data_IF_203370105847
#
_entry.id   IF_203370105847
#
_cell.length_a   1.000
_cell.length_b   1.000
_cell.length_c   1.000
_cell.angle_alpha   90.00
_cell.angle_beta   90.00
_cell.angle_gamma   90.00
#
_symmetry.space_group_name_H-M   'P 1'
#
loop_
_entity.id
_entity.type
_entity.pdbx_description
1 polymer ?
#
# COMPACT_ATOMS: atom_id res chain seq x y z
N UNK A 1 -1.34 7.72 0.79
CA UNK A 1 -0.50 6.19 0.91
C UNK A 1 0.45 6.13 -0.64
N UNK A 2 1.40 5.32 -0.31
CA UNK A 2 2.48 5.28 -1.44
C UNK A 2 1.24 4.01 -2.15
N UNK A 3 2.26 4.29 -3.36
CA UNK A 3 1.13 2.99 -4.29
C UNK A 3 2.54 2.72 -5.26
N UNK A 4 2.42 1.66 -5.63
CA UNK A 4 3.70 0.66 -6.92
C UNK A 4 3.54 1.74 -8.05
N UNK A 5 4.65 2.16 -8.19
CA UNK A 5 4.95 2.93 -9.37
C UNK A 5 4.54 2.59 -10.70
N UNK A 6 3.62 3.45 -11.20
CA UNK A 6 3.16 3.39 -12.50
C UNK A 6 3.35 4.18 -13.34
N UNK A 7 3.60 4.06 -14.65
CA UNK A 7 3.33 5.37 -15.85
C UNK A 7 2.25 5.90 -15.90
N UNK A 8 2.16 6.94 -15.90
CA UNK A 8 0.82 7.72 -16.62
C UNK A 8 1.17 8.52 -17.01
N UNK A 9 -0.13 9.44 -17.65
CA UNK A 9 0.24 10.61 -18.64
C UNK A 9 -0.66 11.81 -17.94
N UNK A 10 0.28 13.01 -18.37
CA UNK A 10 -0.49 13.96 -17.56
C UNK A 10 -1.81 14.37 -18.29
N UNK A 11 -2.90 14.16 -17.47
CA UNK A 11 -4.31 15.20 -17.72
C UNK A 11 -4.21 16.46 -17.44
N UNK A 12 -4.98 17.23 -18.66
CA UNK A 12 -5.64 18.53 -17.63
C UNK A 12 -6.87 18.64 -16.13
N UNK A 13 -7.02 17.66 -15.87
CA UNK A 13 -8.16 17.33 -14.92
C UNK A 13 -7.28 17.26 -13.38
N UNK A 14 -5.59 18.06 -13.77
CA UNK A 14 -5.18 18.32 -12.40
C UNK A 14 -4.33 19.22 -12.07
N UNK A 15 -4.36 20.42 -11.43
CA UNK A 15 -3.77 21.21 -10.80
C UNK A 15 -2.26 21.14 -10.19
N UNK A 16 -1.51 22.02 -10.39
CA UNK A 16 0.13 21.53 -10.08
C UNK A 16 0.40 22.26 -8.91
N UNK A 17 0.00 22.15 -7.58
CA UNK A 17 -0.16 22.82 -6.46
C UNK A 17 1.54 23.19 -5.44
N UNK A 18 2.30 22.18 -6.27
CA UNK A 18 3.89 22.20 -5.62
C UNK A 18 5.09 20.94 -6.82
N UNK A 19 5.90 21.65 -7.28
CA UNK A 19 7.06 21.08 -7.76
C UNK A 19 8.37 21.45 -7.58
N UNK A 20 9.27 19.85 -7.53
CA UNK A 20 10.74 20.29 -7.61
C UNK A 20 11.31 19.94 -9.32
N UNK A 21 12.75 19.93 -9.73
CA UNK A 21 13.28 19.18 -10.48
C UNK A 21 12.72 18.01 -11.06
N UNK A 22 12.54 17.08 -9.78
CA UNK A 22 11.87 16.07 -10.23
C UNK A 22 10.66 15.12 -9.84
N UNK A 23 9.59 15.78 -8.79
CA UNK A 23 8.61 15.80 -8.52
C UNK A 23 7.61 16.97 -8.56
N UNK A 24 6.47 16.41 -8.87
CA UNK A 24 5.13 16.90 -9.02
C UNK A 24 4.30 16.80 -8.26
N UNK A 25 3.89 17.71 -7.20
CA UNK A 25 2.09 17.39 -6.62
C UNK A 25 1.27 18.03 -6.93
N UNK A 26 0.25 17.41 -7.35
CA UNK A 26 -1.15 17.54 -8.29
C UNK A 26 -2.24 17.60 -7.25
N UNK A 27 -3.10 18.08 -7.78
CA UNK A 27 -3.96 18.48 -6.65
C UNK A 27 -5.27 18.10 -7.82
N UNK A 28 -6.59 17.24 -7.87
CA UNK A 28 -7.36 17.37 -8.71
C UNK A 28 -8.17 18.35 -8.75
N UNK A 29 -8.58 18.83 -9.99
CA UNK A 29 -9.64 20.28 -10.75
C UNK A 29 -10.89 19.57 -10.13
N UNK A 30 -11.56 20.23 -8.66
CA UNK A 30 -12.86 19.92 -8.45
C UNK A 30 -13.59 21.48 -9.14
N UNK A 31 -15.10 20.73 -9.13
CA UNK A 31 -16.02 21.81 -9.59
C UNK A 31 -16.45 22.79 -8.80
N UNK A 32 -15.30 23.21 -7.63
CA UNK A 32 -15.36 24.41 -6.82
C UNK A 32 -14.60 25.80 -6.81
N UNK A 33 -13.58 25.95 -7.76
CA UNK A 33 -12.98 27.13 -8.18
C UNK A 33 -13.89 27.99 -9.34
N UNK A 34 -14.42 28.77 -8.90
CA UNK A 34 -15.07 29.60 -9.30
C UNK A 34 -14.72 30.09 -10.43
N UNK A 35 -14.13 30.21 -11.96
CA UNK A 35 -14.02 31.49 -12.31
C UNK A 35 -13.94 30.57 -13.96
N UNK A 36 -15.77 31.01 -14.80
CA UNK A 36 -16.08 31.18 -15.89
C UNK A 36 -15.60 30.26 -17.04
N UNK A 37 -16.60 29.42 -17.54
CA UNK A 37 -16.56 28.35 -18.75
C UNK A 37 -17.37 27.49 -18.90
N UNK A 38 -18.54 27.29 -20.18
CA UNK A 38 -19.14 26.24 -20.23
C UNK A 38 -18.09 25.13 -20.91
N UNK A 39 -17.81 24.13 -20.13
CA UNK A 39 -17.38 23.33 -20.97
C UNK A 39 -17.46 22.18 -19.72
N UNK A 40 -18.50 21.48 -19.12
CA UNK A 40 -18.86 19.86 -18.39
C UNK A 40 -18.39 19.13 -19.24
N UNK A 41 -16.89 18.59 -19.66
CA UNK A 41 -17.10 17.10 -20.53
C UNK A 41 -16.54 16.12 -19.77
N UNK A 42 -17.75 15.55 -19.76
CA UNK A 42 -18.18 14.16 -18.76
C UNK A 42 -17.46 13.14 -19.24
N UNK A 43 -16.08 13.17 -18.15
CA UNK A 43 -15.48 11.54 -18.17
C UNK A 43 -14.72 11.38 -17.22
N UNK A 44 -15.54 11.31 -16.03
CA UNK A 44 -15.17 11.07 -14.58
C UNK A 44 -15.57 9.50 -14.27
N UNK A 45 -15.66 8.56 -14.94
CA UNK A 45 -16.49 7.16 -14.62
C UNK A 45 -15.03 6.27 -14.43
N UNK A 46 -14.65 5.94 -12.98
CA UNK A 46 -14.23 4.64 -12.46
C UNK A 46 -12.35 5.20 -11.60
N UNK A 47 -12.84 5.19 -10.32
CA UNK A 47 -11.73 5.17 -9.76
C UNK A 47 -10.69 6.81 -9.06
N UNK A 48 -11.43 7.34 -8.38
CA UNK A 48 -10.58 8.29 -8.01
C UNK A 48 -11.42 9.10 -6.59
N UNK A 49 -11.53 8.44 -5.49
CA UNK A 49 -11.66 9.69 -4.28
C UNK A 49 -10.38 10.37 -3.76
N UNK A 50 -9.23 9.92 -4.42
CA UNK A 50 -7.63 11.05 -3.72
C UNK A 50 -8.27 11.98 -4.67
N UNK A 51 -7.68 13.24 -3.66
CA UNK A 51 -7.93 14.17 -3.98
C UNK A 51 -6.39 14.89 -4.32
N UNK A 52 -5.04 14.12 -4.26
CA UNK A 52 -4.33 14.52 -4.27
C UNK A 52 -3.09 13.30 -4.61
N UNK A 53 -1.59 13.34 -5.44
CA UNK A 53 -1.04 12.85 -6.21
C UNK A 53 0.64 13.69 -5.91
N UNK A 54 1.70 12.45 -6.36
CA UNK A 54 2.73 12.68 -6.43
C UNK A 54 2.86 12.12 -7.66
N UNK A 55 4.21 12.83 -8.30
CA UNK A 55 4.25 12.36 -9.94
C UNK A 55 6.04 12.29 -9.51
N UNK A 56 6.49 11.12 -9.65
CA UNK A 56 8.01 11.74 -10.24
C UNK A 56 8.08 12.06 -11.75
N UNK A 57 8.79 12.98 -12.04
CA UNK A 57 8.77 13.51 -13.52
C UNK A 57 10.22 13.34 -14.14
N UNK A 58 10.56 12.35 -15.46
CA UNK A 58 11.86 12.05 -15.72
C UNK A 58 12.27 13.19 -16.40
N UNK A 59 13.55 13.25 -16.50
CA UNK A 59 14.62 14.52 -16.80
C UNK A 59 14.81 14.67 -18.49
N UNK A 60 14.56 13.38 -18.91
CA UNK A 60 14.64 13.07 -20.75
C UNK A 60 13.30 12.91 -21.63
N UNK A 61 12.28 12.97 -20.92
CA UNK A 61 11.16 12.48 -21.30
C UNK A 61 10.11 13.07 -21.00
N UNK A 62 8.56 13.22 -21.40
CA UNK A 62 7.61 13.37 -20.73
C UNK A 62 6.58 12.37 -20.14
N UNK A 63 7.24 11.65 -20.00
CA UNK A 63 7.23 10.16 -18.93
C UNK A 63 7.02 10.56 -17.19
N UNK A 64 5.40 10.14 -16.66
CA UNK A 64 5.67 10.36 -15.64
C UNK A 64 5.61 8.89 -14.78
N UNK A 65 6.00 9.15 -13.19
CA UNK A 65 5.06 7.96 -12.88
C UNK A 65 4.47 8.08 -11.33
N UNK A 66 3.45 7.65 -11.35
CA UNK A 66 2.46 8.16 -9.74
C UNK A 66 3.35 7.13 -8.99
N UNK A 67 3.58 8.32 -7.30
CA UNK A 67 4.65 7.91 -6.40
C UNK A 67 3.53 7.86 -5.27
N UNK A 68 2.34 8.37 -5.32
CA UNK A 68 1.33 8.38 -3.88
C UNK A 68 0.53 9.21 -4.23
N UNK A 69 -0.45 9.10 -3.76
CA UNK A 69 -1.95 9.44 -3.76
C UNK A 69 -2.61 9.66 -2.35
N UNK A 70 -3.25 10.93 -2.16
CA UNK A 70 -3.57 11.00 -0.78
C UNK A 70 -5.29 11.78 -0.90
N UNK A 71 -6.38 11.74 0.15
CA UNK A 71 -7.57 12.35 0.58
C UNK A 71 -7.63 13.81 1.01
N UNK A 72 -6.71 13.96 1.95
CA UNK A 72 -5.78 15.41 2.38
C UNK A 72 -5.11 15.44 1.88
N UNK A 73 -4.95 17.07 2.33
CA UNK A 73 -3.44 17.94 1.80
C UNK A 73 -2.60 17.49 2.68
N UNK A 74 -2.56 17.16 4.08
CA UNK A 74 -1.83 17.21 5.18
C UNK A 74 -1.37 15.91 4.99
N UNK A 75 -2.15 15.09 4.64
CA UNK A 75 -1.46 13.51 4.39
C UNK A 75 -0.60 13.40 3.35
N UNK A 76 -0.76 14.09 1.93
CA UNK A 76 0.39 14.26 0.65
C UNK A 76 1.38 15.12 1.52
N UNK A 77 1.13 16.28 1.96
CA UNK A 77 2.38 16.96 2.20
C UNK A 77 3.20 16.38 3.29
N UNK A 78 2.93 15.12 4.33
CA UNK A 78 3.21 14.60 4.66
C UNK A 78 4.54 13.20 4.08
N UNK A 79 3.65 12.62 2.97
CA UNK A 79 4.41 12.08 1.54
C UNK A 79 5.69 13.01 0.90
N UNK A 80 5.58 14.39 0.76
CA UNK A 80 6.06 15.25 -0.18
C UNK A 80 7.40 15.22 1.14
N UNK A 81 7.20 15.34 1.98
CA UNK A 81 8.39 15.65 2.69
C UNK A 81 9.12 14.85 3.39
N UNK A 82 8.59 13.24 3.61
CA UNK A 82 9.41 12.05 3.14
C UNK A 82 10.65 11.84 1.89
N UNK A 83 9.79 12.61 1.21
CA UNK A 83 10.77 12.85 -0.49
C UNK A 83 11.54 13.71 0.25
N UNK A 84 11.39 14.62 0.31
CA UNK A 84 12.98 15.84 0.28
C UNK A 84 13.55 15.58 1.49
N UNK A 85 13.12 14.41 2.33
CA UNK A 85 14.46 14.48 3.07
C UNK A 85 14.78 13.24 2.57
N UNK A 86 14.52 11.91 2.45
CA UNK A 86 15.20 10.59 2.68
C UNK A 86 15.43 10.53 0.93
N UNK A 87 14.78 10.96 -0.50
CA UNK A 87 15.03 10.71 -2.07
C UNK A 87 16.02 11.66 -2.42
N UNK A 88 15.50 13.35 -2.03
CA UNK A 88 16.23 14.11 -2.86
C UNK A 88 17.92 14.44 -2.29
N UNK A 89 18.10 14.53 -1.49
CA UNK A 89 19.65 14.56 -1.09
C UNK A 89 20.40 13.37 -1.74
N UNK A 90 19.57 12.35 -2.22
CA UNK A 90 20.67 11.27 -3.07
C UNK A 90 20.36 11.15 -4.46
N UNK A 91 19.27 12.18 -4.58
CA UNK A 91 19.55 12.45 -6.37
C UNK A 91 20.30 13.77 -6.65
N UNK A 92 20.91 14.04 -6.07
CA UNK A 92 21.76 15.07 -6.15
C UNK A 92 23.11 14.68 -6.24
N UNK A 93 23.65 13.15 -6.00
CA UNK A 93 24.89 12.68 -6.53
C UNK A 93 24.87 11.87 -7.60
N UNK A 94 23.54 11.93 -8.49
CA UNK A 94 23.24 10.79 -9.61
C UNK A 94 23.38 11.34 -10.71
N UNK A 95 24.17 11.50 -12.11
CA UNK A 95 24.29 12.26 -13.13
C UNK A 95 23.54 11.12 -14.16
N UNK A 96 22.88 10.14 -13.99
CA UNK A 96 22.13 8.91 -14.95
C UNK A 96 21.26 8.71 -14.95
N UNK A 97 20.33 9.59 -15.92
CA UNK A 97 18.75 9.74 -15.67
C UNK A 97 18.40 8.55 -15.43
N UNK A 98 18.62 7.07 -16.26
CA UNK A 98 18.04 6.39 -16.06
C UNK A 98 18.32 5.42 -14.28
N UNK A 99 19.51 5.63 -13.67
CA UNK A 99 19.99 5.61 -12.07
C UNK A 99 18.76 5.84 -11.20
N UNK A 100 18.23 7.33 -11.76
CA UNK A 100 17.58 7.73 -11.01
C UNK A 100 16.13 7.70 -10.99
N UNK A 101 15.52 7.35 -12.26
CA UNK A 101 14.37 6.87 -12.13
C UNK A 101 14.41 5.16 -11.42
N UNK A 102 15.27 4.56 -11.80
CA UNK A 102 15.44 3.47 -10.76
C UNK A 102 15.46 3.13 -9.43
N UNK A 103 16.31 4.11 -9.26
CA UNK A 103 16.36 4.35 -7.65
C UNK A 103 14.99 4.63 -6.93
N UNK A 104 14.59 5.97 -7.70
CA UNK A 104 13.05 6.30 -7.21
C UNK A 104 12.23 4.99 -7.28
N UNK A 105 11.94 4.55 -8.46
CA UNK A 105 11.04 3.29 -8.62
C UNK A 105 11.41 2.42 -7.03
N UNK A 106 12.57 1.80 -7.45
CA UNK A 106 12.90 1.10 -6.10
C UNK A 106 12.42 1.34 -4.96
N UNK A 107 12.99 2.98 -4.70
CA UNK A 107 12.68 3.13 -3.29
C UNK A 107 11.35 3.43 -2.53
N UNK A 108 10.84 3.24 -3.37
CA UNK A 108 9.01 3.62 -3.10
C UNK A 108 8.46 2.15 -3.57
N UNK A 109 8.66 1.41 -4.52
CA UNK A 109 8.25 -0.01 -4.44
C UNK A 109 8.53 -0.71 -2.78
N UNK A 110 9.60 -0.26 -2.42
CA UNK A 110 10.30 -0.99 -0.89
C UNK A 110 8.70 -0.27 0.14
N UNK A 111 9.00 0.49 0.08
CA UNK A 111 7.72 1.28 1.27
C UNK A 111 6.66 0.84 1.27
N UNK A 112 6.12 0.39 -0.53
CA UNK A 112 4.70 -0.08 -0.62
C UNK A 112 4.57 -2.01 -0.43
N UNK A 113 5.62 -2.14 -0.39
CA UNK A 113 6.25 -4.17 0.06
C UNK A 113 6.02 -3.91 1.75
N UNK A 114 7.12 -3.15 2.64
CA UNK A 114 6.77 -3.01 4.05
C UNK A 114 5.26 -2.86 4.29
N UNK A 115 4.68 -1.84 4.33
CA UNK A 115 3.70 -1.22 4.43
C UNK A 115 2.70 -2.92 4.03
N UNK A 116 2.70 -3.37 3.19
CA UNK A 116 2.00 -4.55 3.02
C UNK A 116 2.32 -5.86 3.88
N UNK A 117 3.48 -6.14 4.14
CA UNK A 117 4.17 -6.88 4.76
C UNK A 117 3.35 -6.61 6.13
N UNK A 118 3.41 -5.42 6.96
CA UNK A 118 2.72 -5.07 8.32
C UNK A 118 1.44 -5.03 8.09
N UNK A 119 0.78 -4.85 7.10
CA UNK A 119 -0.78 -5.44 6.80
C UNK A 119 -0.69 -6.79 7.24
N UNK A 120 -0.31 -7.60 5.87
CA UNK A 120 -0.04 -8.93 6.26
C UNK A 120 -0.18 -9.90 7.76
N UNK A 121 1.10 -8.89 8.45
CA UNK A 121 1.56 -9.65 9.49
C UNK A 121 0.62 -9.00 10.76
N UNK A 122 -0.42 -8.35 10.73
CA UNK A 122 -0.71 -7.72 11.83
C UNK A 122 -2.65 -8.82 11.27
N UNK A 123 -2.83 -9.03 9.84
CA UNK A 123 -3.84 -10.01 9.90
C UNK A 123 -3.50 -11.80 10.16
N UNK A 124 -2.59 -11.73 9.80
CA UNK A 124 -2.00 -13.45 10.44
C UNK A 124 -2.14 -13.45 11.95
N UNK A 125 -1.59 -12.45 12.75
CA UNK A 125 -1.56 -12.49 14.22
C UNK A 125 -2.97 -11.77 14.51
N UNK A 126 -4.04 -11.47 14.14
CA UNK A 126 -5.21 -11.26 14.26
C UNK A 126 -5.85 -12.47 14.54
N UNK A 127 -5.90 -12.96 13.15
CA UNK A 127 -6.27 -14.88 12.75
C UNK A 127 -5.46 -15.82 13.64
N UNK A 128 -4.32 -15.79 14.20
CA UNK A 128 -3.48 -16.61 14.91
C UNK A 128 -3.97 -16.36 16.55
N UNK A 129 -4.59 -15.00 17.07
CA UNK A 129 -5.05 -14.49 18.05
C UNK A 129 -6.44 -15.24 18.41
N UNK A 130 -7.49 -15.21 17.00
CA UNK A 130 -8.92 -15.68 17.30
C UNK A 130 -8.41 -17.57 17.19
N UNK A 131 -7.98 -18.27 16.47
CA UNK A 131 -7.40 -19.66 16.82
C UNK A 131 -6.93 -20.14 18.11
N UNK A 132 -6.33 -19.28 18.27
CA UNK A 132 -5.37 -19.43 19.66
C UNK A 132 -6.63 -19.52 21.21
N UNK A 133 -7.96 -18.25 20.62
CA UNK A 133 -9.13 -18.76 21.62
C UNK A 133 -10.43 -19.34 21.51
N UNK A 134 -9.89 -20.37 20.12
CA UNK A 134 -10.72 -21.43 19.61
C UNK A 134 -10.27 -22.69 20.31
N UNK A 135 -9.01 -22.71 20.04
CA UNK A 135 -7.94 -24.22 20.74
C UNK A 135 -8.38 -24.57 22.20
N UNK A 136 -7.96 -22.99 23.20
CA UNK A 136 -8.81 -23.11 24.35
C UNK A 136 -10.16 -23.25 24.79
N UNK A 137 -11.17 -23.32 23.50
CA UNK A 137 -13.05 -23.39 23.91
C UNK A 137 -12.86 -25.03 23.57
N UNK A 138 -11.73 -25.12 22.42
CA UNK A 138 -12.29 -26.31 21.66
C UNK A 138 -11.95 -27.46 22.63
N UNK A 139 -10.84 -27.58 23.27
CA UNK A 139 -10.31 -28.58 23.90
C UNK A 139 -9.92 -28.68 25.86
N UNK A 140 -10.82 -27.37 26.05
CA UNK A 140 -10.62 -26.65 27.23
C UNK A 140 -9.41 -26.94 27.91
N UNK A 141 -8.02 -25.96 27.22
CA UNK A 141 -6.60 -26.22 27.25
C UNK A 141 -6.71 -25.26 28.91
N UNK A 142 -5.84 -25.76 29.80
CA UNK A 142 -5.27 -25.09 31.07
C UNK A 142 -4.56 -23.96 30.75
N UNK A 143 -4.93 -22.83 31.25
CA UNK A 143 -3.96 -21.31 30.92
C UNK A 143 -2.72 -21.54 30.79
N UNK A 144 -1.93 -22.58 30.85
CA UNK A 144 -0.19 -22.48 30.75
C UNK A 144 -0.02 -23.64 29.65
N UNK A 145 -0.81 -23.94 28.55
CA UNK A 145 -0.77 -24.90 27.46
C UNK A 145 -0.59 -23.72 26.58
N UNK A 146 0.16 -23.86 26.07
CA UNK A 146 0.34 -22.41 24.48
C UNK A 146 0.26 -23.01 23.40
N UNK A 147 -0.45 -22.59 22.37
CA UNK A 147 -0.56 -22.59 21.13
C UNK A 147 0.89 -22.15 20.59
N UNK A 148 1.28 -22.96 19.54
CA UNK A 148 2.78 -22.82 18.85
C UNK A 148 2.25 -22.01 17.36
N UNK A 149 1.19 -23.65 16.86
CA UNK A 149 0.61 -23.18 15.53
C UNK A 149 -0.63 -24.01 15.03
N UNK A 150 -0.53 -23.66 13.81
CA UNK A 150 -2.33 -24.43 13.65
C UNK A 150 -2.17 -24.65 11.71
N UNK A 151 -2.50 -25.96 11.60
CA UNK A 151 -2.54 -26.12 10.15
C UNK A 151 -3.97 -26.01 9.70
N UNK A 152 -4.38 -25.91 8.89
CA UNK A 152 -5.88 -26.60 7.93
C UNK A 152 -5.75 -27.77 6.98
N UNK A 153 -6.57 -29.07 7.93
CA UNK A 153 -5.85 -30.19 7.15
C UNK A 153 -7.52 -30.57 7.06
N UNK A 154 -7.61 -32.30 6.98
CA UNK A 154 -8.49 -32.98 6.48
C UNK A 154 -8.25 -34.49 7.60
N UNK A 155 -9.02 -34.41 8.13
CA UNK A 155 -9.10 -35.99 8.87
C UNK A 155 -10.28 -36.46 7.97
N UNK A 156 -9.59 -38.56 8.00
CA UNK A 156 -10.08 -39.25 6.78
C UNK A 156 -10.56 -39.80 7.99
N UNK A 157 -11.65 -39.99 7.96
CA UNK A 157 -12.47 -41.43 9.10
C UNK A 157 -13.33 -41.79 8.34
N UNK A 158 -13.24 -43.04 7.66
CA UNK A 158 -14.08 -43.47 6.49
C UNK A 158 -13.79 -42.96 5.37
N UNK A 159 -14.85 -42.75 4.95
CA UNK A 159 -15.07 -42.84 3.02
C UNK A 159 -15.34 -40.96 2.85
N UNK A 160 -15.65 -40.11 4.17
CA UNK A 160 -15.61 -38.95 4.02
C UNK A 160 -14.45 -37.95 4.59
N UNK A 161 -13.74 -37.03 4.28
CA UNK A 161 -13.06 -36.28 4.16
C UNK A 161 -13.73 -35.39 5.38
N UNK A 162 -13.30 -35.23 6.69
CA UNK A 162 -13.60 -34.44 7.87
C UNK A 162 -12.52 -32.69 7.47
N UNK A 163 -12.86 -31.98 7.37
CA UNK A 163 -12.26 -30.65 6.87
C UNK A 163 -12.08 -29.90 8.71
N UNK A 164 -10.69 -29.43 8.97
CA UNK A 164 -10.67 -29.02 10.17
C UNK A 164 -9.28 -28.37 10.55
N UNK A 165 -8.78 -28.19 11.41
CA UNK A 165 -7.48 -27.73 11.79
C UNK A 165 -6.71 -28.72 13.14
N UNK A 166 -5.62 -28.92 12.34
CA UNK A 166 -4.58 -29.51 13.22
C UNK A 166 -3.69 -28.48 13.97
N UNK A 167 -3.90 -28.84 15.37
CA UNK A 167 -3.68 -27.61 16.31
C UNK A 167 -2.15 -27.95 16.88
N UNK A 168 -1.25 -27.33 17.01
CA UNK A 168 0.10 -27.83 17.96
C UNK A 168 0.49 -26.79 18.83
N UNK A 169 0.47 -27.47 20.38
CA UNK A 169 0.58 -26.84 21.07
C UNK A 169 1.89 -27.58 21.90
N UNK A 170 2.91 -26.63 22.93
CA UNK A 170 3.80 -27.36 23.39
C UNK A 170 4.12 -28.70 24.01
N UNK A 171 2.77 -28.93 24.40
CA UNK A 171 2.53 -30.52 25.03
C UNK A 171 1.57 -31.50 24.03
N UNK A 172 1.00 -31.04 22.99
CA UNK A 172 -0.38 -31.63 22.50
C UNK A 172 -0.12 -31.38 21.06
N UNK A 173 -0.73 -32.40 20.64
CA UNK A 173 -0.90 -32.50 18.79
C UNK A 173 -2.78 -32.72 19.00
N UNK A 174 -3.62 -32.22 18.41
CA UNK A 174 -5.05 -31.98 18.63
C UNK A 174 -5.52 -31.77 17.18
N UNK A 175 -6.73 -32.27 16.71
CA UNK A 175 -7.29 -32.36 15.73
C UNK A 175 -8.85 -32.11 15.95
#
# INVERSE_FOLDING_TARGET
>A
MWVKPSEVSVSGLWSIDRANPYFILQRRRGHDERHSGWTSFIFATVDSRNHYRILYKRSDSEIYYLLAVANTKEDIEGHWKWIEINIMPTLEGIDVVDDISDFVQWKIQSLCTEAAYEDVGDFESEKFKNETKKFYKLFNMPIDEKLVIYYSCSYWHGRVPRQGYLYLSVNYILL
#
